data_IF_423033728341
#
_entry.id   IF_423033728341
#
_cell.length_a   1.000
_cell.length_b   1.000
_cell.length_c   1.000
_cell.angle_alpha   90.00
_cell.angle_beta   90.00
_cell.angle_gamma   90.00
#
_symmetry.space_group_name_H-M   'P 1'
#
loop_
_entity.id
_entity.type
_entity.pdbx_description
1 polymer ?
#
# COMPACT_ATOMS: atom_id res chain seq x y z
N UNK A 1 -15.72 34.53 -4.39
CA UNK A 1 -15.25 33.31 -3.63
C UNK A 1 -16.19 32.43 -2.96
N UNK A 2 -16.45 31.19 -3.82
CA UNK A 2 -17.18 30.22 -3.25
C UNK A 2 -16.82 29.08 -2.54
N UNK A 3 -18.04 28.69 -1.61
CA UNK A 3 -17.25 28.10 -0.54
C UNK A 3 -17.14 26.25 -0.87
N UNK A 4 -16.00 25.66 -0.66
CA UNK A 4 -16.60 24.14 -1.15
C UNK A 4 -17.88 23.70 0.32
N UNK A 5 -18.84 23.02 -0.08
CA UNK A 5 -19.37 22.04 0.81
C UNK A 5 -18.53 20.88 1.27
N UNK A 6 -18.56 20.90 2.72
CA UNK A 6 -17.51 19.36 3.37
C UNK A 6 -17.04 18.10 2.70
N UNK A 7 -16.22 17.99 2.50
CA UNK A 7 -15.50 16.45 2.12
C UNK A 7 -15.78 16.02 3.26
N UNK A 8 -16.84 15.10 3.60
CA UNK A 8 -16.30 14.39 4.58
C UNK A 8 -15.47 13.14 4.28
N UNK A 9 -14.10 12.54 4.80
CA UNK A 9 -13.68 11.61 4.52
C UNK A 9 -13.38 9.89 4.89
N UNK A 10 -14.59 9.82 3.84
CA UNK A 10 -14.89 8.56 3.59
C UNK A 10 -13.39 7.99 2.64
N UNK A 11 -12.65 6.99 2.94
CA UNK A 11 -11.47 6.43 2.43
C UNK A 11 -11.69 5.70 1.25
N UNK A 12 -11.62 6.43 0.35
CA UNK A 12 -12.24 5.22 -1.11
C UNK A 12 -11.62 4.22 -1.40
N UNK A 13 -12.21 3.32 -0.68
CA UNK A 13 -11.63 1.78 -1.09
C UNK A 13 -12.08 1.26 -2.18
N UNK A 14 -10.86 0.12 -2.49
CA UNK A 14 -10.39 -0.53 -3.78
C UNK A 14 -11.62 -1.84 -4.10
N UNK A 15 -11.86 -1.30 -5.02
CA UNK A 15 -13.44 -2.25 -5.20
C UNK A 15 -13.23 -2.16 -7.04
N UNK A 16 -13.91 -3.76 -7.48
CA UNK A 16 -13.51 -4.06 -8.68
C UNK A 16 -14.33 -3.32 -9.72
N UNK A 17 -15.34 -2.06 -9.13
CA UNK A 17 -15.90 -1.08 -10.04
C UNK A 17 -14.34 0.02 -10.51
N UNK A 18 -13.51 0.53 -9.30
CA UNK A 18 -12.55 1.37 -9.35
C UNK A 18 -11.57 0.48 -10.54
N UNK A 19 -11.47 -0.82 -10.45
CA UNK A 19 -10.06 -1.56 -11.05
C UNK A 19 -10.88 -1.69 -12.57
N UNK A 20 -12.08 -1.67 -12.82
CA UNK A 20 -12.59 -1.52 -14.11
C UNK A 20 -13.09 -0.49 -15.17
N UNK A 21 -12.80 0.74 -14.16
CA UNK A 21 -12.82 1.76 -14.62
C UNK A 21 -11.10 2.13 -14.77
N UNK A 22 -10.37 2.04 -13.69
CA UNK A 22 -8.49 2.48 -14.11
C UNK A 22 -7.75 2.38 -15.19
N UNK A 23 -7.51 3.92 -15.31
CA UNK A 23 -6.10 3.24 -16.38
C UNK A 23 -5.20 2.36 -16.06
N UNK A 24 -4.68 1.74 -17.18
CA UNK A 24 -3.69 0.45 -17.51
C UNK A 24 -2.26 1.10 -16.80
N UNK A 25 -1.91 2.34 -16.74
CA UNK A 25 -0.48 2.43 -16.40
C UNK A 25 -0.76 2.69 -14.72
N UNK A 26 -1.65 2.86 -14.59
CA UNK A 26 -2.33 3.00 -12.81
C UNK A 26 -2.73 1.47 -12.31
N UNK A 27 -2.78 0.54 -13.14
CA UNK A 27 -3.10 -0.91 -12.97
C UNK A 27 -1.74 -1.50 -12.53
N UNK A 28 -0.73 -1.23 -13.57
CA UNK A 28 0.47 -1.54 -13.40
C UNK A 28 1.44 -1.38 -11.85
N UNK A 29 0.82 0.06 -11.96
CA UNK A 29 1.62 0.10 -10.36
C UNK A 29 0.96 0.08 -9.21
N UNK A 30 -0.25 -0.25 -9.24
CA UNK A 30 -1.04 -1.22 -8.29
C UNK A 30 -0.78 -2.88 -8.52
N UNK A 31 -0.72 -3.29 -9.24
CA UNK A 31 -0.36 -4.65 -9.41
C UNK A 31 1.63 -4.68 -9.27
N UNK A 32 2.53 -3.88 -9.24
CA UNK A 32 3.77 -3.73 -8.84
C UNK A 32 3.34 -3.59 -7.23
N UNK A 33 3.11 -2.99 -6.38
CA UNK A 33 3.32 -2.19 -5.09
C UNK A 33 2.71 -3.38 -4.33
N UNK A 34 0.93 -4.01 -5.03
CA UNK A 34 0.83 -5.51 -4.01
C UNK A 34 1.60 -6.14 -4.06
N UNK A 35 2.35 -6.78 -4.59
CA UNK A 35 3.54 -7.67 -4.59
C UNK A 35 4.47 -7.12 -3.94
N UNK A 36 5.18 -5.73 -3.42
CA UNK A 36 5.94 -4.62 -2.96
C UNK A 36 5.58 -5.03 -1.49
N UNK A 37 4.10 -5.40 -1.02
CA UNK A 37 3.67 -5.11 0.29
C UNK A 37 3.49 -6.71 0.19
N UNK A 38 3.91 -7.73 0.07
CA UNK A 38 3.79 -8.82 -0.13
C UNK A 38 5.15 -9.30 0.11
N UNK A 39 6.15 -8.57 0.06
CA UNK A 39 7.82 -8.47 0.17
C UNK A 39 8.72 -8.87 -0.85
N UNK A 40 8.08 -8.78 -2.17
CA UNK A 40 8.77 -9.45 -3.37
C UNK A 40 9.58 -8.11 -3.67
N UNK A 41 10.72 -8.21 -4.16
CA UNK A 41 11.39 -6.91 -5.17
C UNK A 41 10.37 -7.11 -6.84
N UNK A 42 9.13 -6.05 -6.46
CA UNK A 42 8.54 -5.53 -7.89
C UNK A 42 9.27 -4.51 -8.77
N UNK A 43 9.49 -4.98 -9.94
CA UNK A 43 9.91 -3.17 -10.75
C UNK A 43 8.94 -3.19 -12.11
N UNK A 44 8.46 -2.38 -12.60
CA UNK A 44 8.01 -2.55 -13.64
C UNK A 44 9.15 -2.12 -15.26
N UNK A 45 8.61 -2.81 -15.98
CA UNK A 45 9.45 -2.51 -17.22
C UNK A 45 8.85 -1.33 -18.37
N UNK A 46 9.68 -1.05 -19.13
CA UNK A 46 9.70 -0.09 -19.92
C UNK A 46 8.95 -0.54 -21.04
N UNK A 47 8.16 0.64 -21.37
CA UNK A 47 7.01 0.91 -22.37
C UNK A 47 7.72 -0.21 -23.77
N UNK A 48 6.97 -1.41 -24.06
CA UNK A 48 7.42 -2.14 -25.66
C UNK A 48 8.70 -3.05 -25.14
N UNK A 49 9.04 -3.26 -24.47
CA UNK A 49 10.56 -3.72 -24.39
C UNK A 49 10.50 -5.44 -24.31
N UNK A 50 9.49 -5.85 -23.21
CA UNK A 50 9.70 -7.03 -22.55
C UNK A 50 8.56 -7.51 -23.20
N UNK A 51 8.24 -7.85 -24.62
CA UNK A 51 6.98 -8.62 -25.15
C UNK A 51 5.17 -8.76 -24.24
N UNK A 52 5.46 -7.60 -23.51
CA UNK A 52 4.00 -7.47 -22.58
C UNK A 52 3.88 -7.92 -21.15
N UNK A 53 5.71 -8.03 -20.74
CA UNK A 53 5.66 -8.49 -19.94
C UNK A 53 5.58 -6.52 -19.21
N UNK A 54 4.96 -6.13 -18.32
CA UNK A 54 4.70 -5.17 -17.43
C UNK A 54 5.35 -5.11 -16.02
N UNK A 55 5.49 -6.21 -15.14
CA UNK A 55 6.15 -5.90 -13.86
C UNK A 55 6.93 -7.58 -14.18
N UNK A 56 8.34 -7.17 -13.70
CA UNK A 56 9.09 -8.18 -13.38
C UNK A 56 9.39 -8.49 -11.26
N UNK A 57 8.73 -9.57 -11.02
CA UNK A 57 9.59 -9.81 -9.51
C UNK A 57 10.45 -10.46 -9.52
N UNK A 58 11.56 -10.30 -8.65
CA UNK A 58 12.46 -10.78 -8.07
C UNK A 58 12.41 -11.75 -6.62
N UNK A 59 12.40 -13.02 -6.08
CA UNK A 59 12.72 -13.60 -4.94
C UNK A 59 13.95 -14.41 -5.05
N UNK A 60 14.12 -14.95 -4.03
CA UNK A 60 15.04 -15.65 -3.65
C UNK A 60 14.44 -16.76 -2.80
N UNK A 61 14.16 -17.89 -3.37
CA UNK A 61 14.22 -19.52 -2.77
C UNK A 61 15.48 -19.98 -1.43
N UNK A 62 14.40 -20.63 -1.07
CA UNK A 62 14.69 -21.58 0.01
C UNK A 62 16.58 -22.09 0.09
N UNK A 63 17.24 -22.01 -1.35
CA UNK A 63 18.35 -22.48 -1.69
C UNK A 63 19.46 -21.26 -2.01
N UNK A 64 18.81 -19.75 -1.57
CA UNK A 64 19.76 -18.72 -2.26
C UNK A 64 19.87 -18.24 -3.25
N UNK A 65 18.57 -18.91 -4.68
CA UNK A 65 18.82 -18.83 -6.11
C UNK A 65 17.90 -17.65 -6.12
N UNK A 66 18.13 -16.71 -6.40
CA UNK A 66 16.98 -15.89 -7.40
C UNK A 66 16.00 -16.18 -8.45
N UNK A 67 14.72 -16.51 -8.00
CA UNK A 67 13.32 -16.59 -9.06
C UNK A 67 12.98 -15.74 -9.66
N UNK A 68 12.87 -15.45 -11.03
CA UNK A 68 12.18 -14.66 -11.38
C UNK A 68 11.22 -14.71 -11.92
N UNK A 69 10.10 -14.17 -11.64
CA UNK A 69 8.50 -14.04 -12.10
C UNK A 69 8.53 -12.87 -12.80
N UNK A 70 7.53 -13.13 -14.15
CA UNK A 70 6.61 -12.37 -14.83
C UNK A 70 5.26 -11.82 -14.93
N UNK A 71 5.02 -10.71 -14.86
CA UNK A 71 3.40 -10.56 -14.77
C UNK A 71 3.39 -9.49 -15.69
N UNK A 72 2.13 -9.66 -16.08
CA UNK A 72 1.65 -9.18 -17.18
C UNK A 72 0.12 -8.54 -16.34
N UNK A 73 -0.18 -7.23 -17.16
CA UNK A 73 -0.95 -6.44 -16.32
C UNK A 73 -2.05 -6.23 -17.69
N UNK A 74 -3.05 -6.99 -17.52
CA UNK A 74 -4.28 -6.40 -18.56
C UNK A 74 -5.60 -5.56 -17.89
N UNK A 75 -5.39 -4.35 -17.85
CA UNK A 75 -6.35 -3.44 -17.32
C UNK A 75 -7.01 -2.89 -18.92
N UNK A 76 -7.96 -2.12 -19.09
CA UNK A 76 -8.45 -1.08 -20.25
C UNK A 76 -9.71 -2.20 -21.10
N UNK A 77 -10.09 -3.21 -20.49
CA UNK A 77 -11.51 -3.99 -20.77
C UNK A 77 -12.07 -4.47 -19.76
N UNK A 78 -13.90 -4.33 -20.31
CA UNK A 78 -14.63 -5.32 -19.78
C UNK A 78 -15.04 -6.93 -20.03
N UNK A 79 -14.38 -6.98 -21.09
CA UNK A 79 -14.44 -8.21 -22.03
C UNK A 79 -13.73 -9.19 -20.84
N UNK A 80 -13.94 -10.58 -20.84
CA UNK A 80 -13.14 -11.90 -20.69
C UNK A 80 -11.52 -11.76 -21.29
N UNK A 81 -10.28 -11.94 -20.90
CA UNK A 81 -9.16 -12.01 -20.99
C UNK A 81 -9.16 -13.66 -21.87
N UNK A 82 -9.06 -13.71 -23.38
CA UNK A 82 -8.51 -14.55 -24.58
C UNK A 82 -7.48 -15.49 -23.81
N UNK A 83 -7.49 -17.17 -24.74
CA UNK A 83 -6.47 -17.41 -24.49
C UNK A 83 -5.39 -17.15 -25.12
N UNK A 84 -5.59 -16.22 -26.36
CA UNK A 84 -4.75 -15.81 -26.96
C UNK A 84 -3.47 -14.80 -26.28
N UNK A 85 -3.76 -14.07 -25.35
CA UNK A 85 -3.00 -13.06 -24.75
C UNK A 85 -2.22 -13.85 -23.55
N UNK A 86 -2.97 -14.92 -22.65
CA UNK A 86 -2.10 -15.84 -22.41
C UNK A 86 -1.24 -16.50 -22.57
N UNK A 87 -1.48 -17.49 -24.36
CA UNK A 87 -0.46 -17.96 -24.98
C UNK A 87 1.19 -17.18 -25.00
N UNK A 88 1.22 -15.55 -25.21
CA UNK A 88 1.41 -14.79 -25.32
C UNK A 88 2.75 -14.53 -24.32
N UNK A 89 2.12 -14.51 -23.16
CA UNK A 89 2.71 -14.43 -22.16
C UNK A 89 3.69 -15.78 -21.94
N UNK A 90 3.06 -16.68 -22.18
CA UNK A 90 3.67 -18.24 -22.01
C UNK A 90 4.45 -18.18 -23.35
N UNK A 91 4.91 -17.79 -24.14
CA UNK A 91 5.89 -17.66 -25.01
C UNK A 91 7.00 -16.97 -24.79
N UNK A 92 6.89 -15.55 -23.88
CA UNK A 92 7.42 -15.00 -23.66
C UNK A 92 8.45 -15.86 -22.59
N UNK A 93 7.59 -16.39 -21.53
CA UNK A 93 8.40 -16.93 -20.12
C UNK A 93 9.11 -18.13 -20.62
N UNK A 94 8.69 -18.64 -21.97
CA UNK A 94 9.65 -19.93 -22.42
C UNK A 94 10.84 -19.67 -23.30
N UNK A 95 10.89 -18.45 -23.47
CA UNK A 95 12.11 -18.20 -25.13
C UNK A 95 13.09 -17.16 -23.78
N UNK A 96 12.36 -16.89 -22.70
CA UNK A 96 13.73 -16.08 -21.43
C UNK A 96 14.21 -16.96 -20.39
N UNK A 97 13.52 -18.48 -20.26
CA UNK A 97 13.46 -19.28 -19.43
C UNK A 97 13.16 -18.99 -18.13
N UNK A 98 11.88 -18.16 -18.28
CA UNK A 98 11.24 -17.46 -16.56
C UNK A 98 10.46 -18.82 -16.11
N UNK A 99 10.32 -18.95 -15.04
CA UNK A 99 10.05 -21.07 -14.68
C UNK A 99 8.76 -20.05 -14.00
N UNK A 100 8.13 -18.68 -14.06
CA UNK A 100 6.83 -18.60 -13.11
C UNK A 100 6.54 -17.15 -13.85
N UNK A 101 5.23 -17.49 -14.17
CA UNK A 101 4.67 -16.30 -14.62
C UNK A 101 2.99 -16.09 -14.09
N UNK A 102 2.42 -14.51 -14.23
CA UNK A 102 1.33 -14.19 -13.85
C UNK A 102 0.49 -13.16 -14.66
N UNK A 103 -0.59 -13.52 -15.23
CA UNK A 103 -1.39 -12.91 -15.48
C UNK A 103 -2.54 -12.30 -14.83
N UNK A 104 -2.18 -10.51 -14.49
CA UNK A 104 -3.56 -10.17 -13.73
C UNK A 104 -4.11 -9.53 -14.98
N UNK A 105 -5.69 -9.37 -14.40
CA UNK A 105 -6.78 -8.33 -14.96
C UNK A 105 -7.89 -8.04 -14.59
N UNK A 106 -8.31 -6.98 -14.87
CA UNK A 106 -9.15 -6.12 -14.25
C UNK A 106 -10.61 -6.78 -14.63
N UNK A 107 -10.78 -7.65 -15.58
CA UNK A 107 -11.80 -8.57 -15.69
C UNK A 107 -11.57 -10.27 -15.36
N UNK A 108 -12.46 -10.54 -16.10
CA UNK A 108 -12.43 -12.44 -15.60
C UNK A 108 -11.82 -12.99 -17.07
N UNK A 109 -11.38 -14.51 -17.18
CA UNK A 109 -10.54 -15.15 -17.96
C UNK A 109 -11.56 -16.16 -18.54
N UNK A 110 -11.32 -16.13 -19.69
CA UNK A 110 -12.23 -17.25 -20.88
C UNK A 110 -12.13 -18.61 -19.99
N UNK A 111 -12.72 -19.80 -20.22
CA UNK A 111 -12.24 -20.95 -19.67
C UNK A 111 -11.30 -21.66 -20.63
N UNK A 112 -10.83 -21.17 -22.28
CA UNK A 112 -10.27 -22.00 -22.38
C UNK A 112 -8.44 -21.10 -22.01
N UNK A 113 -8.77 -19.93 -21.43
CA UNK A 113 -7.97 -19.25 -20.95
C UNK A 113 -7.41 -19.90 -19.77
N UNK A 114 -8.38 -20.21 -18.29
CA UNK A 114 -8.01 -21.07 -17.71
C UNK A 114 -7.62 -22.58 -17.68
N UNK A 115 -8.08 -23.59 -18.53
CA UNK A 115 -7.77 -24.46 -18.85
C UNK A 115 -6.58 -24.70 -19.53
N UNK A 116 -6.19 -23.54 -20.32
CA UNK A 116 -4.89 -23.19 -20.87
C UNK A 116 -3.70 -22.97 -19.79
N UNK A 117 -3.81 -22.58 -18.74
CA UNK A 117 -2.64 -22.17 -17.67
C UNK A 117 -3.12 -23.56 -16.57
N UNK A 118 -3.97 -24.36 -16.24
CA UNK A 118 -4.19 -25.11 -15.36
C UNK A 118 -3.17 -25.88 -14.82
N UNK A 119 -2.82 -26.84 -16.05
CA UNK A 119 -0.85 -27.50 -15.83
C UNK A 119 0.20 -26.49 -15.90
N UNK A 120 0.24 -25.55 -15.72
CA UNK A 120 1.29 -24.34 -15.83
C UNK A 120 1.82 -23.89 -14.93
N UNK A 121 3.32 -23.28 -15.05
CA UNK A 121 3.25 -22.34 -13.64
C UNK A 121 3.01 -21.01 -14.01
N UNK A 122 1.40 -21.13 -14.64
CA UNK A 122 1.03 -19.91 -15.34
C UNK A 122 0.23 -19.33 -14.46
N UNK A 123 0.00 -18.53 -13.26
CA UNK A 123 -1.19 -17.88 -12.50
C UNK A 123 -1.91 -17.01 -13.24
N UNK A 124 -3.89 -17.03 -12.85
CA UNK A 124 -4.40 -16.44 -13.72
C UNK A 124 -4.95 -15.85 -12.33
N UNK A 125 -5.15 -14.15 -12.23
CA UNK A 125 -5.77 -13.35 -11.12
C UNK A 125 -6.75 -12.46 -11.31
N UNK A 126 -7.97 -12.67 -11.86
CA UNK A 126 -8.86 -11.65 -12.24
C UNK A 126 -9.22 -10.38 -11.38
N UNK A 127 -9.97 -9.40 -11.63
CA UNK A 127 -10.50 -8.55 -10.61
C UNK A 127 -10.54 -9.03 -9.37
N UNK A 128 -12.09 -9.55 -9.39
CA UNK A 128 -12.52 -9.94 -8.39
C UNK A 128 -11.39 -10.60 -7.22
N UNK A 129 -10.40 -11.62 -8.36
CA UNK A 129 -9.94 -12.05 -7.18
C UNK A 129 -8.62 -11.23 -6.63
N UNK A 130 -8.19 -10.08 -7.20
CA UNK A 130 -7.35 -9.36 -7.19
C UNK A 130 -7.51 -8.41 -5.53
N UNK A 131 -8.78 -8.09 -5.40
CA UNK A 131 -9.63 -7.11 -4.62
C UNK A 131 -9.66 -8.57 -3.05
N UNK A 132 -9.86 -9.47 -3.42
CA UNK A 132 -9.33 -10.65 -2.18
C UNK A 132 -8.57 -10.83 -2.04
N UNK A 133 -7.39 -10.82 -2.93
CA UNK A 133 -5.77 -10.89 -2.22
C UNK A 133 -5.45 -9.68 -1.42
N UNK A 134 -5.89 -8.35 -2.14
CA UNK A 134 -5.70 -6.82 -1.48
C UNK A 134 -6.89 -7.09 -0.10
N UNK A 135 -7.44 -7.52 0.04
CA UNK A 135 -8.23 -7.47 1.45
C UNK A 135 -7.97 -8.52 2.32
N UNK A 136 -6.67 -9.05 1.88
CA UNK A 136 -5.61 -9.89 3.23
C UNK A 136 -4.41 -9.72 3.26
N UNK A 137 -4.04 -8.20 3.13
CA UNK A 137 -2.89 -7.31 3.86
C UNK A 137 -3.80 -6.89 4.84
N UNK A 138 -2.47 -6.44 6.29
CA UNK A 138 -2.95 -5.41 6.75
C UNK A 138 -3.65 -3.63 6.71
N UNK A 139 -4.45 -2.99 7.21
CA UNK A 139 -5.23 -2.18 6.88
C UNK A 139 -4.66 -0.93 6.32
N UNK A 140 -3.44 -1.04 7.05
CA UNK A 140 -2.52 0.05 6.73
C UNK A 140 -1.93 0.18 4.95
N UNK A 141 -1.67 -1.13 4.72
CA UNK A 141 -0.97 -1.27 3.54
C UNK A 141 -2.29 -1.45 2.54
N UNK A 142 -3.54 -1.94 2.72
CA UNK A 142 -5.01 -1.36 1.86
C UNK A 142 -5.04 -0.10 1.49
N UNK A 143 -5.00 0.55 2.46
CA UNK A 143 -5.29 2.26 2.55
C UNK A 143 -3.87 3.03 1.43
N UNK A 144 -2.68 2.58 1.85
CA UNK A 144 -1.53 3.19 1.20
C UNK A 144 -1.65 2.21 -0.33
N UNK A 145 -2.08 1.43 -0.97
CA UNK A 145 -2.48 0.67 -2.02
C UNK A 145 -4.03 1.72 -2.89
N UNK A 146 -4.88 1.89 -1.74
CA UNK A 146 -6.31 2.64 -2.06
C UNK A 146 -5.70 4.03 -2.49
N UNK A 147 -5.18 4.52 -1.91
CA UNK A 147 -4.66 6.42 -1.39
C UNK A 147 -3.74 6.13 -3.09
N UNK A 148 -2.65 5.50 -3.15
CA UNK A 148 -1.75 5.27 -4.75
C UNK A 148 -2.74 5.24 -5.51
N UNK A 149 -3.38 3.98 -5.92
CA UNK A 149 -4.28 3.75 -7.53
C UNK A 149 -5.16 4.74 -7.67
N UNK A 150 -6.19 5.46 -6.72
CA UNK A 150 -6.91 6.22 -6.97
C UNK A 150 -6.34 8.11 -7.02
N UNK A 151 -5.08 8.56 -6.84
CA UNK A 151 -4.38 9.63 -6.78
C UNK A 151 -4.58 10.62 -8.27
N UNK A 152 -5.54 11.20 -7.85
CA UNK A 152 -5.40 12.12 -9.24
C UNK A 152 -6.52 11.79 -10.51
N UNK A 153 -5.64 12.34 -11.37
CA UNK A 153 -6.80 11.53 -12.41
C UNK A 153 -6.13 9.93 -12.90
N UNK A 154 -7.28 8.95 -12.27
CA UNK A 154 -6.78 7.53 -12.27
C UNK A 154 -7.54 7.20 -13.18
N UNK A 155 -8.48 7.89 -13.91
CA UNK A 155 -9.64 7.60 -14.90
C UNK A 155 -9.50 7.64 -16.41
N UNK A 156 -8.25 8.58 -17.00
CA UNK A 156 -8.38 8.87 -18.33
C UNK A 156 -7.02 8.07 -19.04
N UNK A 157 -7.24 7.60 -19.81
CA UNK A 157 -5.91 6.66 -20.13
C UNK A 157 -5.06 7.33 -20.39
N UNK A 158 -3.97 6.56 -19.70
CA UNK A 158 -2.82 6.81 -20.31
C UNK A 158 -2.13 6.79 -22.07
N UNK A 159 -1.29 7.59 -22.82
CA UNK A 159 -0.87 7.16 -23.88
C UNK A 159 0.45 5.91 -23.80
N UNK A 160 0.49 5.34 -24.51
CA UNK A 160 1.03 3.77 -23.99
C UNK A 160 3.05 4.38 -24.83
N UNK A 161 2.35 4.81 -26.07
CA UNK A 161 3.51 5.76 -27.26
C UNK A 161 4.28 7.07 -26.35
N UNK A 162 3.70 7.82 -25.10
CA UNK A 162 4.57 9.10 -24.96
C UNK A 162 4.04 9.32 -23.44
N UNK A 163 3.45 8.83 -22.84
CA UNK A 163 2.72 8.72 -21.13
C UNK A 163 2.34 9.65 -20.88
N UNK A 164 1.55 10.76 -21.80
CA UNK A 164 0.57 11.60 -21.32
C UNK A 164 -0.50 11.19 -21.35
N UNK A 165 -1.63 11.72 -20.35
CA UNK A 165 -3.29 11.29 -20.22
C UNK A 165 -3.50 11.61 -21.91
N UNK A 166 -4.61 10.97 -22.43
CA UNK A 166 -4.84 11.05 -23.43
C UNK A 166 -6.36 12.26 -23.60
N UNK A 167 -7.18 12.52 -24.55
CA UNK A 167 -8.19 13.42 -24.67
C UNK A 167 -9.18 12.88 -25.40
N UNK A 168 -10.23 12.83 -24.99
CA UNK A 168 -11.81 12.38 -26.05
C UNK A 168 -11.93 13.02 -27.54
N UNK A 169 -11.79 12.80 -28.35
CA UNK A 169 -11.82 13.16 -29.82
C UNK A 169 -13.12 12.59 -30.32
N UNK A 170 -13.85 13.35 -31.47
CA UNK A 170 -14.89 12.37 -32.09
C UNK A 170 -14.26 12.37 -33.97
N UNK A 171 -14.76 11.24 -34.36
CA UNK A 171 -14.35 10.99 -35.89
C UNK A 171 -15.49 12.09 -36.08
N UNK A 172 -14.68 12.52 -37.16
CA UNK A 172 -15.49 13.87 -38.06
C UNK A 172 -15.70 13.43 -40.02
N UNK A 173 -15.25 12.16 -39.82
CA UNK A 173 -15.52 11.30 -41.65
C UNK A 173 -15.48 9.85 -41.62
N UNK A 174 -15.92 9.29 -42.32
CA UNK A 174 -15.75 8.25 -42.98
C UNK A 174 -17.15 7.62 -42.00
N UNK A 175 -17.45 6.54 -42.41
CA UNK A 175 -18.39 5.37 -41.51
C UNK A 175 -18.61 4.73 -39.77
N UNK A 176 -17.79 5.64 -39.27
CA UNK A 176 -17.78 5.56 -37.83
C UNK A 176 -17.86 7.41 -37.57
N UNK A 177 -18.30 7.88 -38.18
CA UNK A 177 -18.39 9.64 -37.91
C UNK A 177 -19.30 9.43 -36.36
N UNK A 178 -19.11 10.56 -35.72
CA UNK A 178 -19.70 11.27 -34.52
C UNK A 178 -18.99 9.71 -33.54
N UNK A 179 -18.36 8.95 -33.74
CA UNK A 179 -18.00 7.86 -32.29
C UNK A 179 -16.64 8.92 -31.91
N UNK A 180 -17.04 8.88 -30.49
CA UNK A 180 -16.15 9.36 -29.37
C UNK A 180 -15.07 8.27 -28.74
N UNK A 181 -13.99 8.84 -28.98
CA UNK A 181 -12.41 7.97 -28.83
C UNK A 181 -11.44 8.80 -28.14
N UNK A 182 -10.70 7.99 -27.24
CA UNK A 182 -9.55 8.47 -26.45
C UNK A 182 -8.48 8.35 -27.47
N UNK A 183 -7.76 10.21 -27.77
CA UNK A 183 -6.63 10.06 -28.62
C UNK A 183 -5.52 10.58 -28.15
N UNK A 184 -4.66 10.63 -28.21
CA UNK A 184 -3.17 11.15 -28.06
C UNK A 184 -3.26 12.32 -27.81
N UNK A 185 -2.87 13.93 -26.53
CA UNK A 185 -2.68 14.82 -26.41
C UNK A 185 -2.12 15.48 -27.94
N UNK A 186 -0.57 14.60 -28.03
CA UNK A 186 0.58 15.29 -28.88
C UNK A 186 0.01 14.85 -29.91
N UNK A 187 -1.19 14.47 -30.82
CA UNK A 187 -1.24 14.55 -31.91
C UNK A 187 -1.33 15.88 -32.76
N UNK A 188 -0.53 15.83 -33.97
CA UNK A 188 -0.18 14.40 -34.67
C UNK A 188 0.93 13.85 -34.84
N UNK A 189 1.93 14.24 -33.69
CA UNK A 189 3.09 13.66 -33.75
C UNK A 189 2.82 12.27 -32.82
N UNK A 190 2.24 12.20 -31.71
CA UNK A 190 1.72 10.66 -31.74
C UNK A 190 0.22 10.49 -32.28
N UNK A 191 0.05 9.03 -32.61
CA UNK A 191 -1.56 8.81 -33.12
C UNK A 191 -1.63 7.75 -32.57
N UNK A 192 -1.93 7.53 -31.55
CA UNK A 192 -2.66 6.44 -30.86
C UNK A 192 -3.74 6.57 -30.45
N UNK A 193 -4.43 5.79 -30.21
CA UNK A 193 -6.22 5.54 -29.67
C UNK A 193 -6.41 5.10 -29.18
N UNK A 194 -7.12 4.82 -28.00
CA UNK A 194 -8.63 3.54 -27.90
C UNK A 194 -9.85 3.80 -27.75
N UNK A 195 -10.69 3.24 -27.82
CA UNK A 195 -11.90 3.25 -27.46
C UNK A 195 -12.38 3.55 -26.09
N UNK A 196 -13.68 4.01 -26.08
CA UNK A 196 -14.14 4.15 -24.53
C UNK A 196 -14.62 2.49 -24.22
N UNK A 197 -14.80 2.50 -22.98
CA UNK A 197 -14.95 0.75 -22.17
C UNK A 197 -16.50 0.89 -22.58
N UNK A 198 -16.90 0.28 -23.24
CA UNK A 198 -18.57 -0.16 -23.65
C UNK A 198 -19.33 -0.49 -22.43
N UNK A 199 -19.68 0.79 -21.64
CA UNK A 199 -20.95 0.77 -20.77
C UNK A 199 -21.54 1.93 -20.92
N UNK A 200 -21.21 3.26 -22.14
CA UNK A 200 -21.64 4.29 -22.46
C UNK A 200 -21.90 4.33 -23.97
N UNK A 201 -22.75 3.70 -24.04
CA UNK A 201 -23.32 4.38 -25.56
C UNK A 201 -24.71 4.73 -25.44
N UNK A 202 -25.29 5.65 -25.64
CA UNK A 202 -26.53 6.43 -25.47
C UNK A 202 -27.34 6.12 -26.46
N UNK A 203 -28.58 5.98 -26.82
CA UNK A 203 -29.24 5.28 -27.67
C UNK A 203 -29.35 6.10 -28.32
N UNK A 204 -28.80 6.16 -29.83
CA UNK A 204 -28.88 7.29 -31.63
C UNK A 204 -30.25 6.98 -31.66
N UNK A 205 -31.38 7.30 -31.18
CA UNK A 205 -32.73 7.70 -31.54
C UNK A 205 -33.69 8.89 -30.70
N UNK A 206 -34.17 9.87 -31.74
CA UNK A 206 -34.36 11.10 -31.55
C UNK A 206 -35.55 10.88 -30.39
N UNK A 207 -35.71 12.03 -29.71
CA UNK A 207 -36.91 13.26 -29.97
C UNK A 207 -36.71 14.28 -29.48
N UNK A 208 -37.43 15.88 -29.23
CA UNK A 208 -37.46 16.93 -29.30
C UNK A 208 -36.86 17.53 -28.18
N UNK A 209 -36.98 18.75 -27.43
CA UNK A 209 -36.80 19.50 -26.61
C UNK A 209 -38.02 19.51 -25.63
N UNK A 210 -37.78 20.05 -23.99
CA UNK A 210 -38.53 21.83 -23.98
C UNK A 210 -37.80 21.31 -23.02
N UNK A 211 -37.78 22.84 -22.17
CA UNK A 211 -37.52 23.58 -21.40
C UNK A 211 -37.92 24.03 -19.71
N UNK A 212 -37.61 25.23 -19.15
CA UNK A 212 -37.58 25.88 -17.99
C UNK A 212 -36.35 24.80 -16.41
N UNK A 213 -35.80 25.62 -15.90
CA UNK A 213 -36.27 27.33 -15.52
C UNK A 213 -35.78 27.76 -14.04
N UNK A 214 -34.69 28.54 -13.66
CA UNK A 214 -34.98 29.50 -12.80
C UNK A 214 -35.33 29.03 -11.07
N UNK A 215 -34.98 29.74 -9.80
CA UNK A 215 -33.73 31.04 -9.81
C UNK A 215 -33.93 31.33 -8.75
N UNK A 216 -33.01 31.41 -7.73
CA UNK A 216 -33.37 32.13 -6.58
C UNK A 216 -34.10 32.22 -5.18
N UNK A 217 -34.40 32.75 -3.83
CA UNK A 217 -33.47 33.45 -3.27
C UNK A 217 -33.50 33.50 -1.58
N UNK A 218 -32.51 33.84 -1.01
CA UNK A 218 -32.56 34.70 0.35
C UNK A 218 -33.18 34.16 1.78
N UNK A 219 -32.74 34.62 3.06
CA UNK A 219 -33.27 34.97 4.49
C UNK A 219 -33.27 33.29 5.25
N UNK A 220 -33.02 33.24 6.59
CA UNK A 220 -33.05 34.74 7.39
C UNK A 220 -31.76 34.62 8.72
N UNK A 221 -31.37 35.27 9.73
CA UNK A 221 -31.42 35.78 10.75
C UNK A 221 -32.04 34.12 11.63
N UNK A 222 -31.50 34.27 12.86
CA UNK A 222 -30.91 35.03 14.16
C UNK A 222 -30.32 34.09 14.49
N UNK A 223 -28.88 34.21 15.68
CA UNK A 223 -28.52 35.26 16.89
C UNK A 223 -27.48 35.17 17.39
N UNK A 224 -26.53 35.00 18.72
CA UNK A 224 -26.66 36.24 19.32
C UNK A 224 -25.32 36.70 20.43
N UNK A 225 -24.89 37.61 21.36
CA UNK A 225 -24.10 37.48 22.56
C UNK A 225 -22.64 36.91 22.60
N UNK A 226 -21.93 37.65 23.70
CA UNK A 226 -22.32 38.70 24.66
C UNK A 226 -20.57 39.25 24.86
N UNK A 227 -20.30 39.90 26.14
CA UNK A 227 -19.59 41.37 27.03
C UNK A 227 -17.93 40.95 27.01
N UNK A 228 -17.38 41.44 27.32
CA UNK A 228 -16.90 42.50 27.33
C UNK A 228 -15.49 43.44 28.26
N UNK A 229 -15.57 44.42 28.11
CA UNK A 229 -13.98 45.31 29.22
C UNK A 229 -14.59 45.33 30.44
N UNK A 230 -13.37 45.55 31.43
CA UNK A 230 -13.10 47.21 31.39
C UNK A 230 -11.47 46.94 32.06
N UNK A 231 -11.04 47.77 32.16
CA UNK A 231 -10.07 48.40 32.42
C UNK A 231 -9.75 48.38 34.57
N UNK A 232 -8.04 48.31 34.67
CA UNK A 232 -7.38 49.67 35.75
C UNK A 232 -6.14 49.27 36.48
N UNK A 233 -5.69 49.89 36.71
CA UNK A 233 -4.11 50.16 37.33
C UNK A 233 -4.27 50.45 39.40
N UNK A 234 -3.50 50.00 40.10
CA UNK A 234 -2.95 50.89 40.79
C UNK A 234 -1.52 51.12 41.41
N UNK A 235 -1.29 52.04 42.23
CA UNK A 235 0.18 52.89 41.76
C UNK A 235 0.99 52.94 43.62
N UNK A 236 2.42 52.55 43.95
CA UNK A 236 2.78 52.62 45.43
C UNK A 236 3.58 51.81 45.96
N UNK A 237 4.83 51.70 46.69
CA UNK A 237 5.77 52.87 47.37
C UNK A 237 5.54 53.47 48.58
N UNK A 238 6.86 53.50 49.56
CA UNK A 238 7.97 53.44 49.30
C UNK A 238 8.77 53.40 50.54
N UNK A 239 10.13 52.76 50.63
CA UNK A 239 11.20 53.51 51.41
C UNK A 239 12.58 53.66 51.55
N UNK A 240 13.32 54.24 51.57
CA UNK A 240 14.85 54.24 52.52
C UNK A 240 15.36 55.33 51.43
N UNK A 241 17.22 55.75 52.10
CA UNK A 241 16.65 56.26 53.28
C UNK A 241 17.84 57.60 53.55
N UNK A 242 17.89 58.26 54.83
CA UNK A 242 18.42 59.47 55.39
C UNK A 242 20.02 60.05 55.02
N UNK A 243 19.69 61.40 54.85
CA UNK A 243 20.75 62.66 55.58
C UNK A 243 22.17 62.39 55.15
N UNK A 244 23.14 63.04 55.59
CA UNK A 244 22.90 64.70 56.01
C UNK A 244 24.00 65.58 55.89
N UNK A 245 24.19 66.94 56.36
CA UNK A 245 24.87 67.54 55.33
C UNK A 245 27.08 68.19 56.22
N UNK A 246 26.80 69.19 55.44
CA UNK A 246 28.38 68.93 55.59
C UNK A 246 29.22 69.91 56.93
N UNK A 247 30.22 69.84 57.28
CA UNK A 247 31.06 71.20 58.00
C UNK A 247 32.43 70.99 57.65
N UNK A 248 33.30 71.81 58.36
CA UNK A 248 34.52 72.41 57.77
C UNK A 248 35.73 71.84 58.54
N UNK A 249 36.99 71.74 58.46
CA UNK A 249 37.97 70.62 59.36
C UNK A 249 38.96 71.95 60.18
N UNK A 250 39.46 71.80 61.33
CA UNK A 250 40.88 72.29 61.49
C UNK A 250 41.32 71.43 63.23
N UNK A 251 42.22 70.42 63.21
CA UNK A 251 42.87 69.98 64.03
C UNK A 251 43.84 69.41 63.40
N UNK A 252 45.02 69.20 64.44
CA UNK A 252 46.58 68.37 64.24
C UNK A 252 46.71 67.23 64.93
N UNK A 253 47.22 66.26 64.27
CA UNK A 253 48.33 65.61 63.96
C UNK A 253 48.50 64.09 65.57
N UNK A 254 47.71 64.55 66.93
CA UNK A 254 47.86 63.44 67.64
C UNK A 254 47.05 62.57 67.75
N UNK A 255 45.95 62.81 66.83
CA UNK A 255 44.80 61.36 66.85
C UNK A 255 44.93 60.65 65.84
N UNK A 256 45.79 60.97 64.84
CA UNK A 256 46.43 60.02 63.84
C UNK A 256 46.47 58.35 64.02
N UNK A 257 47.01 58.74 64.85
CA UNK A 257 47.74 57.44 65.29
C UNK A 257 46.67 56.45 66.76
N UNK A 258 46.09 57.35 66.90
CA UNK A 258 45.19 56.61 67.87
C UNK A 258 43.81 56.00 67.00
N UNK A 259 43.80 56.90 66.07
CA UNK A 259 42.86 56.10 65.10
C UNK A 259 43.18 55.01 64.42
N UNK A 260 44.36 55.10 63.78
CA UNK A 260 44.89 53.95 62.65
C UNK A 260 45.24 52.75 63.63
N UNK A 261 45.53 53.10 65.01
CA UNK A 261 45.37 51.67 65.70
C UNK A 261 43.47 51.19 66.18
N UNK A 262 42.73 51.83 66.41
CA UNK A 262 41.58 52.20 66.26
C UNK A 262 40.63 51.27 65.17
N UNK A 263 41.25 51.51 64.27
CA UNK A 263 40.89 51.10 62.70
C UNK A 263 41.36 50.08 62.61
N UNK A 264 42.62 49.45 63.14
CA UNK A 264 43.12 47.88 62.74
C UNK A 264 42.54 47.18 63.62
N UNK A 265 42.24 47.40 64.85
CA UNK A 265 41.39 46.60 66.30
C UNK A 265 40.44 46.39 65.69
N UNK A 266 39.77 47.78 65.04
CA UNK A 266 37.96 47.37 64.19
C UNK A 266 38.01 46.55 63.24
N UNK A 267 38.90 46.41 62.49
CA UNK A 267 39.48 45.45 60.70
C UNK A 267 39.74 43.96 61.42
N UNK A 268 40.57 44.37 62.34
CA UNK A 268 41.08 42.86 62.90
C UNK A 268 39.97 42.14 63.49
N UNK A 269 39.11 42.79 64.25
CA UNK A 269 37.49 41.83 65.32
C UNK A 269 36.66 42.06 64.15
N UNK A 270 36.32 42.62 62.89
CA UNK A 270 35.46 42.37 61.75
C UNK A 270 35.99 41.44 61.17
N UNK A 271 37.18 41.28 60.42
CA UNK A 271 38.17 40.47 59.64
C UNK A 271 37.42 39.02 60.46
N UNK A 272 38.12 38.70 62.09
CA UNK A 272 37.67 37.74 62.41
C UNK A 272 36.12 37.30 62.73
N UNK A 273 35.30 38.31 62.83
CA UNK A 273 33.69 37.96 62.85
C UNK A 273 33.87 37.44 61.02
N UNK A 274 34.08 37.90 60.35
CA UNK A 274 33.88 37.58 58.66
C UNK A 274 34.09 36.76 58.84
N UNK A 275 35.30 36.22 58.78
CA UNK A 275 35.78 34.66 58.64
C UNK A 275 34.87 33.55 59.16
N UNK A 276 34.50 33.89 60.78
CA UNK A 276 33.72 32.70 61.33
C UNK A 276 32.58 32.74 61.16
N UNK A 277 31.73 33.95 60.57
CA UNK A 277 30.70 33.57 60.39
C UNK A 277 31.06 32.99 58.28
N UNK A 278 31.95 33.33 57.66
CA UNK A 278 31.80 32.42 56.67
C UNK A 278 32.16 31.41 56.60
N UNK A 279 33.03 30.67 57.51
CA UNK A 279 33.25 29.22 57.62
C UNK A 279 31.81 28.64 58.29
N UNK A 280 30.94 29.50 58.71
CA UNK A 280 30.03 28.52 59.00
C UNK A 280 28.97 28.58 58.25
N UNK A 281 28.50 29.76 57.32
CA UNK A 281 28.05 29.79 55.95
C UNK A 281 28.27 28.34 54.38
N UNK A 282 29.77 28.71 54.69
CA UNK A 282 30.06 27.40 53.35
C UNK A 282 30.23 26.15 53.77
N UNK A 283 30.62 25.58 55.21
CA UNK A 283 29.48 24.55 55.73
C UNK A 283 28.51 24.10 55.87
N UNK A 284 27.56 25.10 56.14
CA UNK A 284 25.88 24.61 56.01
C UNK A 284 25.41 24.44 54.15
N UNK A 285 26.15 25.55 53.41
CA UNK A 285 26.03 25.39 52.12
C UNK A 285 26.39 24.21 51.21
N UNK A 286 27.41 23.49 52.11
CA UNK A 286 28.44 22.12 50.88
C UNK A 286 27.47 21.22 51.78
N UNK A 287 26.47 21.09 52.76
CA UNK A 287 26.34 19.94 53.31
C UNK A 287 24.40 20.14 52.84
N UNK A 288 23.77 21.18 52.45
CA UNK A 288 23.03 21.24 51.71
C UNK A 288 23.56 20.69 50.12
N UNK A 289 24.20 21.19 49.40
CA UNK A 289 24.33 20.82 48.40
C UNK A 289 24.60 19.00 48.15
N UNK A 290 25.34 18.81 49.05
CA UNK A 290 25.60 17.29 49.09
C UNK A 290 24.22 16.11 49.58
N UNK A 291 23.45 16.87 50.49
CA UNK A 291 22.04 16.36 50.13
C UNK A 291 20.85 16.42 49.15
N UNK A 292 21.27 17.65 48.66
CA UNK A 292 20.08 17.61 47.04
C UNK A 292 20.63 17.00 46.14
N UNK A 293 22.36 16.62 45.98
CA UNK A 293 23.27 15.75 45.23
C UNK A 293 23.09 14.31 45.13
N UNK A 294 23.03 14.25 46.49
CA UNK A 294 22.50 12.57 46.65
C UNK A 294 21.16 12.15 46.51
N UNK A 295 19.92 12.71 46.73
CA UNK A 295 18.91 12.67 46.58
C UNK A 295 18.67 13.00 45.27
N UNK A 296 19.59 13.58 44.29
CA UNK A 296 19.50 13.87 42.74
C UNK A 296 19.68 12.31 42.26
N UNK A 297 21.09 12.05 42.33
CA UNK A 297 21.38 10.55 42.57
C UNK A 297 20.55 9.47 42.61
N UNK A 298 20.02 9.06 43.93
CA UNK A 298 19.02 8.64 43.99
C UNK A 298 17.42 8.20 43.12
N UNK A 299 17.17 9.60 43.05
CA UNK A 299 15.86 9.85 42.38
C UNK A 299 16.21 9.23 40.45
N UNK A 300 18.13 9.58 40.41
CA UNK A 300 17.83 8.93 38.90
C UNK A 300 18.16 7.44 38.73
N UNK A 301 18.99 6.74 39.79
CA UNK A 301 19.24 5.91 39.98
C UNK A 301 17.33 4.89 39.55
N UNK A 302 16.58 5.75 40.64
CA UNK A 302 15.09 4.86 40.94
C UNK A 302 14.55 5.19 39.01
N UNK A 303 14.58 6.09 38.69
CA UNK A 303 14.14 6.20 36.96
C UNK A 303 14.80 4.61 36.23
N UNK A 304 16.15 4.83 36.44
CA UNK A 304 16.89 3.99 35.64
C UNK A 304 16.50 2.21 35.90
N UNK A 305 16.12 1.77 36.89
CA UNK A 305 15.75 0.39 37.61
C UNK A 305 14.11 0.16 36.99
N UNK A 306 13.35 1.70 36.78
CA UNK A 306 11.85 1.72 36.24
C UNK A 306 12.10 1.42 34.96
N UNK A 307 12.66 2.36 34.44
CA UNK A 307 12.87 2.62 32.68
C UNK A 307 13.25 0.30 32.60
N UNK A 308 14.55 0.26 33.20
CA UNK A 308 14.62 -1.36 32.87
C UNK A 308 13.87 -2.18 33.07
N UNK A 309 13.01 -2.04 34.18
CA UNK A 309 11.63 -2.71 34.31
C UNK A 309 10.53 -3.20 33.19
N UNK A 310 10.05 -1.63 32.85
CA UNK A 310 9.66 -1.09 31.74
C UNK A 310 10.26 -1.93 30.32
N UNK A 311 11.36 -1.86 30.14
CA UNK A 311 12.01 -2.33 28.80
C UNK A 311 11.95 -3.97 28.44
N UNK A 312 12.53 -4.63 30.27
CA UNK A 312 12.07 -6.41 30.17
C UNK A 312 10.62 -6.57 30.20
N UNK A 313 9.86 -5.68 30.15
CA UNK A 313 8.13 -5.94 30.23
C UNK A 313 7.82 -5.68 28.64
N UNK A 314 8.44 -4.90 27.88
CA UNK A 314 8.56 -5.10 26.56
C UNK A 314 8.65 -6.16 25.99
N UNK A 315 9.68 -6.37 26.11
CA UNK A 315 10.80 -7.76 25.20
C UNK A 315 10.23 -8.78 25.72
N UNK A 316 9.30 -8.99 27.40
CA UNK A 316 8.45 -10.14 27.28
C UNK A 316 7.16 -10.05 26.63
N UNK A 317 6.41 -9.26 25.90
CA UNK A 317 5.16 -9.35 25.21
C UNK A 317 5.43 -9.25 24.04
N UNK A 318 6.76 -8.78 23.50
CA UNK A 318 7.51 -8.72 22.35
C UNK A 318 7.77 -10.55 21.58
N UNK A 319 8.24 -11.46 23.00
CA UNK A 319 8.20 -12.62 22.66
C UNK A 319 6.92 -13.33 22.81
N UNK A 320 6.18 -12.87 23.67
CA UNK A 320 4.63 -13.60 23.10
C UNK A 320 4.13 -13.39 22.47
N UNK A 321 4.08 -12.16 21.25
CA UNK A 321 3.71 -11.95 20.24
C UNK A 321 4.75 -12.47 18.96
N UNK A 322 5.66 -12.83 19.33
CA UNK A 322 6.62 -13.37 18.25
C UNK A 322 6.46 -15.43 18.23
N UNK A 323 5.94 -15.81 19.48
CA UNK A 323 5.69 -17.20 19.48
C UNK A 323 3.97 -17.33 18.92
N UNK A 324 3.70 -16.62 18.95
CA UNK A 324 2.28 -16.85 18.50
C UNK A 324 1.85 -16.59 16.56
N UNK A 325 2.72 -15.68 16.53
CA UNK A 325 3.04 -15.52 14.95
C UNK A 325 3.53 -17.02 14.31
N UNK A 326 4.65 -17.26 15.08
CA UNK A 326 5.03 -18.94 14.86
C UNK A 326 3.96 -19.64 14.69
N UNK A 327 3.35 -20.26 16.20
CA UNK A 327 2.38 -20.99 15.97
C UNK A 327 1.48 -21.02 14.76
N UNK A 328 1.00 -19.35 14.28
CA UNK A 328 0.17 -19.48 13.63
C UNK A 328 0.72 -19.74 11.93
N UNK A 329 2.09 -19.50 11.93
CA UNK A 329 2.67 -20.15 10.61
C UNK A 329 3.08 -21.44 10.43
N UNK A 330 3.09 -21.90 11.72
CA UNK A 330 3.28 -23.75 11.56
C UNK A 330 1.98 -24.49 11.23
N UNK A 331 0.46 -23.66 11.77
CA UNK A 331 -0.61 -24.34 11.84
C UNK A 331 -1.42 -23.74 10.01
N UNK A 332 -0.46 -22.79 9.69
CA UNK A 332 -0.99 -21.99 7.88
C UNK A 332 0.02 -23.31 7.24
N UNK A 333 1.13 -23.47 7.56
CA UNK A 333 1.99 -24.43 6.58
C UNK A 333 1.61 -26.22 6.42
N UNK A 334 0.97 -26.62 7.74
CA UNK A 334 0.32 -27.79 7.94
C UNK A 334 -0.65 -27.84 7.01
N UNK A 335 -1.74 -26.38 7.24
CA UNK A 335 -2.80 -26.69 6.41
C UNK A 335 -2.67 -26.28 4.88
N UNK A 336 -1.67 -25.60 4.66
CA UNK A 336 -1.07 -25.68 3.20
C UNK A 336 -0.73 -26.62 2.50
N UNK A 337 0.21 -27.79 3.48
CA UNK A 337 0.35 -29.31 3.20
C UNK A 337 -0.68 -29.84 2.92
N UNK A 338 -1.50 -30.30 3.93
CA UNK A 338 -2.81 -30.71 3.67
C UNK A 338 -3.25 -30.48 2.30
N UNK A 339 -3.49 -28.89 1.65
CA UNK A 339 -4.37 -28.47 0.84
C UNK A 339 -3.30 -29.41 -0.59
N UNK A 340 -2.34 -29.03 -0.28
CA UNK A 340 -1.08 -29.99 -1.63
C UNK A 340 -1.36 -31.26 -1.51
N UNK A 341 -1.42 -32.42 -0.92
CA UNK A 341 -1.06 -33.41 -0.95
C UNK A 341 -2.78 -33.72 -1.75
N UNK A 342 -3.51 -32.78 -1.20
CA UNK A 342 -4.99 -33.10 -1.98
C UNK A 342 -5.11 -32.78 -3.84
N UNK A 343 -4.56 -31.62 -3.63
CA UNK A 343 -4.00 -31.44 -5.49
C UNK A 343 -3.52 -32.29 -5.93
N UNK A 344 -2.33 -32.84 -5.25
CA UNK A 344 -1.58 -34.43 -5.91
C UNK A 344 -2.07 -35.18 -5.93
N UNK A 345 -3.07 -35.58 -4.69
CA UNK A 345 -4.11 -36.93 -5.46
C UNK A 345 -4.91 -37.29 -6.28
N UNK A 346 -5.63 -35.99 -6.36
CA UNK A 346 -6.36 -35.09 -7.52
C UNK A 346 -5.86 -35.37 -8.74
N UNK A 347 -4.44 -34.78 -8.86
CA UNK A 347 -4.01 -34.74 -10.17
C UNK A 347 -3.52 -36.02 -9.88
N UNK A 348 -3.13 -37.03 -9.50
CA UNK A 348 -2.62 -38.69 -9.49
C UNK A 348 -4.27 -39.28 -10.59
N UNK A 349 -5.25 -39.02 -9.69
CA UNK A 349 -6.38 -39.86 -10.25
C UNK A 349 -6.76 -39.23 -11.68
N UNK A 350 -6.69 -38.12 -12.07
CA UNK A 350 -6.74 -37.41 -13.44
C UNK A 350 -6.27 -37.92 -14.19
N UNK A 351 -4.43 -38.10 -13.85
CA UNK A 351 -3.41 -38.86 -14.91
C UNK A 351 -4.11 -40.35 -14.82
N UNK A 352 -4.69 -41.32 -14.13
CA UNK A 352 -5.25 -42.42 -13.86
C UNK A 352 -6.21 -42.32 -14.81
N UNK A 353 -7.53 -41.44 -14.78
CA UNK A 353 -8.57 -41.54 -15.41
C UNK A 353 -7.93 -41.20 -17.14
N UNK A 354 -7.14 -40.68 -17.58
CA UNK A 354 -6.64 -40.05 -18.68
C UNK A 354 -5.69 -41.23 -19.45
N UNK A 355 -4.92 -41.80 -18.49
CA UNK A 355 -4.61 -42.96 -19.14
C UNK A 355 -5.43 -44.73 -19.61
N UNK A 356 -6.39 -45.08 -18.38
CA UNK A 356 -7.46 -45.49 -18.74
C UNK A 356 -8.32 -44.97 -20.25
N UNK A 357 -8.55 -43.81 -20.23
CA UNK A 357 -9.17 -43.27 -21.65
C UNK A 357 -8.08 -43.73 -22.66
N UNK A 358 -6.94 -43.14 -22.52
CA UNK A 358 -6.25 -43.32 -23.60
C UNK A 358 -5.99 -44.93 -24.06
N UNK A 359 -6.28 -46.11 -23.32
CA UNK A 359 -5.98 -47.36 -23.65
C UNK A 359 -7.16 -47.92 -23.81
N UNK A 360 -8.47 -47.40 -23.46
CA UNK A 360 -10.09 -47.94 -23.74
C UNK A 360 -10.25 -46.96 -25.18
N UNK A 361 -10.08 -45.72 -25.56
CA UNK A 361 -9.98 -45.23 -26.96
C UNK A 361 -9.25 -45.67 -28.34
N UNK A 362 -9.99 -46.34 -28.69
CA UNK A 362 -9.18 -46.79 -30.12
C UNK A 362 -9.47 -45.57 -31.49
N UNK A 363 -8.39 -45.13 -31.87
CA UNK A 363 -9.06 -43.81 -32.65
C UNK A 363 -8.84 -44.05 -33.93
N UNK A 364 -10.35 -43.68 -34.75
CA UNK A 364 -10.36 -44.10 -36.01
C UNK A 364 -9.73 -43.86 -36.92
N UNK A 365 -9.42 -44.69 -38.19
CA UNK A 365 -8.88 -44.78 -39.30
C UNK A 365 -8.99 -43.15 -40.06
N UNK A 366 -10.33 -42.74 -39.83
CA UNK A 366 -10.79 -41.35 -41.07
C UNK A 366 -9.80 -40.16 -40.40
N UNK A 367 -9.53 -40.62 -38.95
CA UNK A 367 -8.94 -39.04 -38.12
C UNK A 367 -7.67 -39.64 -38.19
N UNK A 368 -6.63 -40.41 -39.03
CA UNK A 368 -5.28 -40.85 -39.00
C UNK A 368 -4.17 -40.00 -40.13
N UNK A 369 -3.00 -39.51 -40.14
CA UNK A 369 -2.24 -39.19 -41.22
C UNK A 369 -2.76 -38.40 -41.79
N UNK A 370 -3.03 -37.76 -43.20
CA UNK A 370 -2.95 -36.98 -44.24
C UNK A 370 -4.72 -36.04 -44.56
N UNK A 371 -5.57 -37.56 -43.50
CA UNK A 371 -6.99 -37.45 -43.83
C UNK A 371 -7.56 -36.70 -42.46
N UNK A 372 -6.77 -36.45 -41.28
CA UNK A 372 -6.62 -35.99 -40.42
C UNK A 372 -7.36 -34.70 -39.82
N UNK A 373 -6.17 -34.07 -41.15
CA UNK A 373 -6.59 -32.68 -41.65
C UNK A 373 -7.76 -31.94 -42.34
N UNK A 374 -7.99 -32.74 -43.09
CA UNK A 374 -9.63 -32.34 -43.78
C UNK A 374 -10.72 -32.75 -43.19
N UNK A 375 -10.70 -33.70 -42.05
CA UNK A 375 -11.95 -33.58 -41.13
C UNK A 375 -11.67 -33.53 -39.96
N UNK A 376 -11.04 -32.71 -39.94
CA UNK A 376 -9.96 -31.91 -38.21
C UNK A 376 -11.32 -32.04 -37.17
N UNK A 377 -12.37 -31.09 -37.77
CA UNK A 377 -13.62 -30.50 -36.76
C UNK A 377 -14.35 -31.99 -36.41
N UNK A 378 -14.36 -33.20 -37.69
CA UNK A 378 -15.71 -34.14 -36.83
C UNK A 378 -14.88 -35.11 -36.12
N UNK A 379 -13.24 -35.22 -36.26
CA UNK A 379 -12.34 -35.74 -35.33
C UNK A 379 -12.30 -35.60 -34.00
N UNK A 380 -11.92 -33.99 -34.00
CA UNK A 380 -12.17 -33.54 -32.31
C UNK A 380 -13.83 -33.68 -31.81
N UNK A 381 -14.72 -33.58 -32.84
CA UNK A 381 -16.47 -33.74 -32.26
C UNK A 381 -16.38 -35.28 -31.67
N UNK A 382 -16.09 -36.46 -32.51
CA UNK A 382 -15.84 -37.75 -32.07
C UNK A 382 -15.09 -38.08 -30.96
N UNK A 383 -13.98 -37.39 -30.67
CA UNK A 383 -13.13 -37.66 -29.82
C UNK A 383 -13.94 -37.21 -28.57
N UNK A 384 -14.60 -36.06 -28.56
CA UNK A 384 -15.33 -35.44 -27.16
C UNK A 384 -16.42 -36.35 -27.15
N UNK A 385 -16.73 -37.01 -27.68
CA UNK A 385 -18.34 -37.73 -28.05
C UNK A 385 -17.45 -39.24 -26.48
N UNK A 386 -16.54 -39.42 -27.31
CA UNK A 386 -16.08 -40.93 -26.55
C UNK A 386 -15.77 -40.59 -25.56
N UNK A 387 -14.89 -39.55 -24.92
CA UNK A 387 -14.48 -39.20 -23.96
C UNK A 387 -15.87 -39.09 -22.74
N UNK A 388 -17.43 -38.13 -23.37
CA UNK A 388 -18.23 -37.96 -22.30
C UNK A 388 -18.69 -39.25 -22.06
N UNK A 389 -19.09 -40.52 -23.33
CA UNK A 389 -19.20 -41.80 -23.07
C UNK A 389 -18.03 -42.53 -22.06
N UNK A 390 -16.96 -42.56 -21.87
CA UNK A 390 -15.65 -43.03 -21.16
C UNK A 390 -16.00 -42.15 -20.14
N UNK A 391 -16.70 -40.93 -19.72
CA UNK A 391 -16.37 -40.58 -18.19
C UNK A 391 -17.92 -40.66 -17.85
N UNK A 392 -18.75 -41.27 -18.10
CA UNK A 392 -20.49 -42.13 -17.59
C UNK A 392 -19.74 -43.32 -17.48
N UNK A 393 -18.97 -44.22 -17.98
CA UNK A 393 -18.95 -45.79 -17.63
C UNK A 393 -18.00 -45.66 -16.75
N UNK A 394 -16.83 -44.71 -16.53
CA UNK A 394 -15.81 -44.59 -15.35
C UNK A 394 -16.56 -44.43 -14.30
N UNK A 395 -17.61 -42.97 -14.14
CA UNK A 395 -18.63 -43.03 -13.37
C UNK A 395 -19.43 -44.58 -12.50
N UNK A 396 -19.85 -45.13 -13.37
CA UNK A 396 -20.16 -46.04 -13.36
C UNK A 396 -19.27 -47.77 -12.59
N UNK A 397 -18.21 -47.26 -12.41
CA UNK A 397 -17.21 -48.40 -12.13
C UNK A 397 -16.89 -49.36 -13.15
N UNK A 398 -17.17 -49.36 -14.48
CA UNK A 398 -16.88 -50.65 -15.35
C UNK A 398 -16.21 -50.60 -16.61
N UNK A 399 -15.03 -50.08 -16.35
CA UNK A 399 -13.61 -50.67 -16.86
C UNK A 399 -12.42 -49.77 -15.71
N UNK A 400 -11.79 -51.07 -15.77
CA UNK A 400 -10.73 -50.98 -14.98
C UNK A 400 -9.47 -49.74 -15.04
N UNK A 401 -8.93 -49.72 -14.10
CA UNK A 401 -7.58 -48.06 -13.80
C UNK A 401 -6.64 -48.91 -15.52
N UNK A 402 -6.70 -49.77 -15.93
CA UNK A 402 -5.78 -49.91 -16.90
C UNK A 402 -6.35 -49.61 -18.31
N UNK A 403 -7.88 -49.52 -18.41
CA UNK A 403 -8.58 -49.48 -19.55
C UNK A 403 -9.16 -50.35 -20.40
N UNK A 404 -9.35 -51.63 -19.35
CA UNK A 404 -10.35 -52.98 -19.92
C UNK A 404 -11.40 -52.72 -19.61
N UNK A 405 -12.42 -53.57 -20.34
CA UNK A 405 -13.55 -53.45 -19.92
C UNK A 405 -13.86 -54.53 -19.55
#
# INVERSE_FOLDING_TARGET
MTQNPGGGSHEEKLSLTYLQEIDWKRYEILCRDYFQAKGFQARLTDVGADGGVDVILSRFNDKGKAVTVYVQCKAWSQQKVGVQAVRELYGVMAADKVPIGIFMATSDFTNDAKAFAEDKKLQLISGQRFIELIGKLPTEMQEQLSKTALSGDYRTPTCPSCDVKMVIRTTSKGKNSGVKFWGCRNYPKCKHKFFKKSAEQEPTTSFSWEYLGGASNKRKTEDSDQSGHPDEEPLRADSGSRRKAAFQAKAKLLSVAISLVGIWILYSVVTSVFTSMGESMVSRTKQVQEKQQKQLVEAQQQKVIEQRRLDESVRARELLVQERKRGEAVRLAEKNRLIVEGMERKQKLLREKDKAFNSWYSHPLQCEGRRANDNMVECVSLRKKAKLEFEKIWSEGKIEHDGTK
#
